data_IF_984917365753
#
_entry.id   IF_984917365753
#
_cell.length_a   1.000
_cell.length_b   1.000
_cell.length_c   1.000
_cell.angle_alpha   90.00
_cell.angle_beta   90.00
_cell.angle_gamma   90.00
#
_symmetry.space_group_name_H-M   'P 1'
#
loop_
_entity.id
_entity.type
_entity.pdbx_description
1 polymer ?
#
# COMPACT_ATOMS: atom_id res chain seq x y z
N UNK A 1 -7.96 -7.63 19.58
CA UNK A 1 -7.12 -6.78 19.21
C UNK A 1 -6.42 -6.64 20.44
N UNK A 2 -4.93 -6.37 20.26
CA UNK A 2 -3.96 -6.45 21.48
C UNK A 2 -4.34 -5.14 21.87
N UNK A 3 -4.50 -4.73 23.13
CA UNK A 3 -4.92 -3.31 23.93
C UNK A 3 -3.30 -2.39 23.63
N UNK A 4 -3.59 -1.01 23.17
CA UNK A 4 -2.85 -0.13 23.29
C UNK A 4 -3.47 0.88 24.27
N UNK A 5 -2.05 1.20 25.15
CA UNK A 5 -1.97 2.36 26.41
C UNK A 5 -2.58 3.90 25.72
N UNK A 6 -3.20 4.49 26.47
CA UNK A 6 -3.47 5.94 25.84
C UNK A 6 -2.54 6.92 25.30
N UNK A 7 -1.06 6.08 26.36
CA UNK A 7 0.14 7.00 25.99
C UNK A 7 0.56 6.39 24.12
N UNK A 8 0.31 5.07 23.99
CA UNK A 8 0.74 4.52 22.94
C UNK A 8 -0.30 5.15 21.92
N UNK A 9 -1.72 5.03 21.84
CA UNK A 9 -2.11 5.79 20.93
C UNK A 9 -1.84 7.19 20.53
N UNK A 10 -1.63 7.72 21.56
CA UNK A 10 -1.04 9.19 21.37
C UNK A 10 0.45 9.42 20.58
N UNK A 11 1.19 8.12 20.76
CA UNK A 11 2.15 8.58 20.13
C UNK A 11 2.31 7.93 18.60
N UNK A 12 1.25 6.63 18.35
CA UNK A 12 0.90 6.28 16.86
C UNK A 12 -0.18 7.83 16.14
N UNK A 13 -1.01 8.28 16.88
CA UNK A 13 -1.74 9.45 16.44
C UNK A 13 -0.42 10.52 15.76
N UNK A 14 0.34 10.97 16.73
CA UNK A 14 1.42 12.06 16.38
C UNK A 14 2.24 11.89 15.44
N UNK A 15 2.80 10.54 14.96
CA UNK A 15 3.65 10.09 14.30
C UNK A 15 2.97 9.35 13.00
N UNK A 16 2.16 8.96 12.75
CA UNK A 16 1.72 8.48 11.38
C UNK A 16 1.59 9.02 10.66
N UNK A 17 1.15 10.07 10.40
CA UNK A 17 1.24 10.92 8.89
C UNK A 17 2.45 12.13 8.76
N UNK A 18 3.49 12.11 9.94
CA UNK A 18 4.42 13.24 10.23
C UNK A 18 5.88 12.20 10.63
N UNK A 19 6.49 11.34 10.07
CA UNK A 19 7.25 10.82 10.10
C UNK A 19 8.50 11.72 10.67
N UNK A 20 8.58 12.64 9.11
CA UNK A 20 9.71 12.98 9.31
C UNK A 20 9.88 14.76 10.60
N UNK A 21 8.90 14.92 11.07
CA UNK A 21 9.12 15.82 11.78
C UNK A 21 9.83 16.10 13.16
N UNK A 22 10.28 17.10 13.60
CA UNK A 22 11.75 16.82 14.81
C UNK A 22 10.62 15.93 15.92
N UNK A 23 11.19 15.45 16.71
CA UNK A 23 10.83 14.51 18.02
C UNK A 23 10.12 15.60 18.99
N UNK A 24 10.72 16.92 19.12
CA UNK A 24 9.93 17.80 19.84
C UNK A 24 8.70 18.20 19.78
N UNK A 25 8.68 18.70 18.25
CA UNK A 25 7.61 18.73 17.50
C UNK A 25 6.00 17.73 18.10
N UNK A 26 6.61 16.50 17.32
CA UNK A 26 5.70 15.05 17.70
C UNK A 26 5.40 14.95 19.08
N UNK A 27 6.48 15.43 20.18
CA UNK A 27 5.71 14.66 21.89
C UNK A 27 4.73 16.22 21.96
N UNK A 28 5.18 17.26 21.63
CA UNK A 28 4.72 18.91 22.10
C UNK A 28 2.85 18.15 21.67
N UNK A 29 2.50 17.71 20.10
CA UNK A 29 1.76 17.13 19.83
C UNK A 29 0.83 16.06 20.61
N UNK A 30 1.79 15.28 20.80
CA UNK A 30 1.50 13.97 21.91
C UNK A 30 1.05 14.60 23.39
N UNK A 31 1.41 15.48 23.93
CA UNK A 31 1.27 16.11 24.98
C UNK A 31 1.99 15.28 26.09
N UNK A 32 3.69 14.86 25.85
CA UNK A 32 4.36 14.27 26.44
C UNK A 32 5.78 15.07 26.60
N UNK A 33 6.50 14.70 27.53
CA UNK A 33 7.76 14.90 27.79
C UNK A 33 8.71 14.31 26.30
N UNK A 34 9.14 14.49 26.04
CA UNK A 34 10.01 13.89 24.94
C UNK A 34 11.07 12.40 25.12
N UNK A 35 11.19 12.25 26.43
CA UNK A 35 12.02 10.91 26.72
C UNK A 35 10.33 10.08 26.94
N UNK A 36 10.04 10.34 27.26
CA UNK A 36 8.22 9.22 27.48
C UNK A 36 8.27 9.21 25.99
N UNK A 37 8.27 10.30 25.32
CA UNK A 37 7.48 9.99 23.71
C UNK A 37 8.31 9.11 22.73
N UNK A 38 9.75 9.40 23.09
CA UNK A 38 10.75 8.38 22.50
C UNK A 38 10.69 7.15 22.80
N UNK A 39 10.52 7.12 23.60
CA UNK A 39 10.13 5.61 24.51
C UNK A 39 8.91 4.73 23.99
N UNK A 40 7.97 5.50 24.10
CA UNK A 40 6.82 4.65 23.52
C UNK A 40 6.80 4.66 21.53
N UNK A 41 7.49 5.36 21.25
CA UNK A 41 7.49 5.72 19.70
C UNK A 41 8.60 4.03 19.27
N UNK A 42 9.23 4.07 20.25
CA UNK A 42 11.15 2.71 19.97
C UNK A 42 10.15 1.63 20.30
N UNK A 43 9.38 1.37 21.77
CA UNK A 43 8.74 0.35 21.76
C UNK A 43 7.95 0.04 20.83
N UNK A 44 6.77 0.46 20.41
CA UNK A 44 5.75 0.31 19.14
C UNK A 44 6.70 -0.07 17.99
N UNK A 45 7.74 0.56 17.14
CA UNK A 45 8.84 -0.17 16.44
C UNK A 45 9.09 -1.42 16.72
N UNK A 46 10.36 -1.40 17.57
CA UNK A 46 10.62 -2.82 18.45
C UNK A 46 9.64 -3.87 18.94
N UNK A 47 8.49 -3.60 18.78
CA UNK A 47 7.61 -4.88 19.13
C UNK A 47 6.83 -4.74 17.72
N UNK A 48 7.37 -4.90 16.72
CA UNK A 48 6.88 -4.61 15.43
C UNK A 48 5.20 -3.95 15.46
N UNK A 49 4.42 -3.10 16.25
CA UNK A 49 3.38 -2.90 16.03
C UNK A 49 3.41 -1.68 14.79
N UNK A 50 4.28 -0.72 14.98
CA UNK A 50 4.34 0.59 13.81
C UNK A 50 5.46 -0.35 12.84
N UNK A 51 5.60 0.21 11.70
CA UNK A 51 6.68 0.19 10.73
C UNK A 51 6.74 1.53 9.69
N UNK A 52 7.57 2.17 9.71
CA UNK A 52 8.04 3.10 8.24
C UNK A 52 7.10 2.50 6.82
N UNK A 53 6.59 3.46 6.16
CA UNK A 53 5.96 2.89 4.36
C UNK A 53 6.68 4.23 3.97
N UNK A 54 7.80 4.24 3.05
CA UNK A 54 8.10 4.94 2.22
C UNK A 54 6.85 4.99 0.77
N UNK A 55 6.53 5.73 0.58
CA UNK A 55 5.30 6.47 -0.31
C UNK A 55 5.79 6.23 -1.84
N UNK A 56 6.51 5.36 -2.01
CA UNK A 56 6.69 5.67 -3.79
C UNK A 56 5.85 5.51 -5.00
N UNK A 57 5.30 6.98 -5.71
CA UNK A 57 4.36 6.87 -6.73
C UNK A 57 4.75 6.30 -7.71
N UNK A 58 4.18 4.77 -8.20
CA UNK A 58 4.53 4.47 -9.42
C UNK A 58 3.97 5.13 -10.66
N UNK A 59 2.82 6.56 -10.53
CA UNK A 59 2.58 7.29 -11.63
C UNK A 59 3.23 8.01 -12.00
N UNK A 60 4.00 8.54 -10.68
CA UNK A 60 5.20 9.59 -11.18
C UNK A 60 6.53 8.72 -12.20
N UNK A 61 6.63 7.39 -12.12
CA UNK A 61 7.68 6.23 -12.95
C UNK A 61 7.05 6.07 -14.20
N UNK A 62 5.77 6.40 -14.10
CA UNK A 62 5.36 5.52 -15.29
C UNK A 62 5.07 4.23 -15.79
N UNK A 63 4.70 3.79 -14.23
CA UNK A 63 3.88 2.48 -13.73
C UNK A 63 2.91 2.26 -13.49
N UNK A 64 1.92 1.62 -13.99
CA UNK A 64 0.53 1.57 -13.92
C UNK A 64 0.49 0.17 -12.71
N UNK A 65 -0.08 0.22 -11.30
CA UNK A 65 -0.80 -0.89 -10.72
C UNK A 65 -1.53 -1.76 -11.53
N UNK A 66 -1.83 -2.93 -11.74
CA UNK A 66 -3.04 -4.06 -11.79
C UNK A 66 -2.70 -4.64 -10.52
N UNK A 67 -3.68 -4.75 -10.00
CA UNK A 67 -4.31 -5.69 -9.20
C UNK A 67 -4.82 -7.21 -9.83
N UNK A 68 -4.05 -8.06 -9.66
CA UNK A 68 -4.62 -9.79 -11.16
C UNK A 68 -5.12 -10.53 -9.34
N UNK A 69 -6.34 -10.92 -9.34
CA UNK A 69 -7.17 -11.54 -8.66
C UNK A 69 -7.15 -12.98 -9.36
N UNK A 70 -6.73 -14.16 -8.75
CA UNK A 70 -7.04 -15.34 -9.30
C UNK A 70 -7.21 -16.62 -8.17
N UNK A 71 -7.90 -17.80 -9.15
CA UNK A 71 -7.62 -19.01 -8.55
C UNK A 71 -6.94 -20.02 -9.41
N UNK A 72 -6.36 -20.83 -8.15
CA UNK A 72 -4.95 -21.62 -9.27
C UNK A 72 -6.17 -22.78 -9.73
N UNK A 73 -6.06 -23.63 -10.78
CA UNK A 73 -6.83 -24.82 -11.28
C UNK A 73 -6.50 -25.98 -10.01
N UNK A 74 -6.80 -27.19 -9.95
CA UNK A 74 -6.32 -28.20 -9.03
C UNK A 74 -5.05 -28.74 -9.38
N UNK A 75 -3.85 -28.11 -8.88
CA UNK A 75 -2.55 -27.91 -8.92
C UNK A 75 -2.72 -28.87 -7.25
N UNK A 76 -1.42 -30.25 -7.48
CA UNK A 76 -0.70 -30.49 -6.42
C UNK A 76 0.06 -28.87 -5.81
N UNK A 77 0.38 -29.18 -4.39
CA UNK A 77 1.01 -28.35 -3.09
C UNK A 77 2.28 -28.23 -4.00
N UNK A 78 3.20 -28.94 -4.63
CA UNK A 78 4.63 -28.76 -4.80
C UNK A 78 4.66 -27.54 -6.68
N UNK A 79 3.49 -27.60 -7.25
CA UNK A 79 3.20 -27.03 -8.51
C UNK A 79 2.48 -25.43 -8.06
N UNK A 80 1.57 -25.43 -6.67
CA UNK A 80 1.38 -24.46 -5.96
C UNK A 80 2.29 -23.33 -5.78
N UNK A 81 3.34 -23.97 -4.74
CA UNK A 81 4.68 -23.15 -4.00
C UNK A 81 5.04 -23.43 -5.37
N UNK A 82 5.41 -23.63 -6.63
CA UNK A 82 6.34 -22.77 -7.87
C UNK A 82 5.55 -21.82 -8.34
N UNK A 83 4.57 -22.03 -8.59
CA UNK A 83 3.70 -20.31 -8.94
C UNK A 83 3.48 -19.34 -8.41
N UNK A 84 3.40 -19.87 -6.91
CA UNK A 84 3.63 -18.73 -5.60
C UNK A 84 5.30 -17.96 -5.66
N UNK A 85 6.08 -18.87 -6.12
CA UNK A 85 7.25 -18.45 -5.97
C UNK A 85 8.08 -17.60 -6.82
N UNK A 86 7.40 -18.02 -8.29
CA UNK A 86 7.88 -17.34 -9.38
C UNK A 86 7.21 -16.08 -9.61
N UNK A 87 5.72 -15.88 -9.05
CA UNK A 87 5.24 -14.13 -8.71
C UNK A 87 5.94 -13.70 -7.62
N UNK A 88 6.74 -14.34 -6.39
CA UNK A 88 6.77 -13.62 -6.07
C UNK A 88 8.69 -13.17 -5.94
N UNK A 89 9.11 -13.77 -7.34
CA UNK A 89 10.78 -13.50 -7.60
C UNK A 89 10.35 -12.71 -8.94
N UNK A 90 9.26 -12.26 -9.13
CA UNK A 90 8.88 -11.49 -10.62
C UNK A 90 9.18 -10.11 -9.68
N UNK A 91 10.28 -8.95 -10.87
CA UNK A 91 10.76 -7.80 -10.68
C UNK A 91 9.03 -6.95 -10.99
N UNK A 92 8.01 -6.85 -11.89
CA UNK A 92 7.05 -6.48 -11.89
C UNK A 92 5.84 -6.72 -11.06
N UNK A 93 6.01 -7.86 -9.55
CA UNK A 93 4.76 -7.89 -9.04
C UNK A 93 5.57 -7.19 -7.29
N UNK A 94 4.58 -6.20 -7.51
CA UNK A 94 5.08 -5.36 -5.74
C UNK A 94 4.09 -5.68 -4.63
N UNK A 95 3.67 -6.89 -4.81
CA UNK A 95 2.38 -7.14 -3.83
C UNK A 95 1.86 -8.66 -4.04
N UNK A 96 1.94 -9.98 -3.42
CA UNK A 96 1.35 -10.68 -3.65
C UNK A 96 0.85 -11.32 -2.19
N UNK A 97 -0.51 -11.67 -2.25
CA UNK A 97 -0.92 -12.44 -0.80
C UNK A 97 -1.61 -13.54 -1.11
N UNK A 98 -2.24 -14.48 -0.21
CA UNK A 98 -3.24 -15.87 -0.25
C UNK A 98 -4.29 -14.80 0.57
N UNK A 99 -5.36 -14.92 -0.03
CA UNK A 99 -6.93 -14.10 0.28
C UNK A 99 -7.82 -15.42 0.95
N UNK A 100 -8.58 -15.11 1.41
CA UNK A 100 -10.09 -15.74 1.66
C UNK A 100 -11.68 -14.93 1.14
N UNK A 101 -12.03 -15.58 0.50
CA UNK A 101 -13.28 -14.89 -0.20
C UNK A 101 -13.28 -15.91 -1.78
N UNK A 102 -14.00 -15.22 -2.92
CA UNK A 102 -13.76 -15.41 -4.11
C UNK A 102 -12.44 -16.01 -4.92
N UNK A 103 -11.17 -15.07 -4.24
CA UNK A 103 -10.33 -15.43 -5.25
C UNK A 103 -8.94 -15.80 -3.82
N UNK A 104 -8.29 -16.46 -4.29
CA UNK A 104 -7.49 -17.77 -3.64
C UNK A 104 -6.19 -16.70 -2.92
N UNK A 105 -6.25 -15.94 -4.35
CA UNK A 105 -4.47 -14.93 -4.42
C UNK A 105 -4.47 -13.62 -5.18
N UNK A 106 -4.30 -12.85 -4.56
CA UNK A 106 -3.94 -11.47 -5.37
C UNK A 106 -2.72 -11.19 -5.51
N UNK A 107 -2.46 -10.99 -7.16
CA UNK A 107 -1.20 -10.21 -7.39
C UNK A 107 -0.70 -8.88 -7.66
N UNK A 108 -0.22 -7.90 -7.18
CA UNK A 108 -0.31 -6.67 -7.85
C UNK A 108 1.20 -6.62 -8.71
N UNK A 109 0.88 -6.46 -9.65
CA UNK A 109 1.81 -6.09 -11.18
C UNK A 109 2.02 -4.57 -11.19
N UNK A 110 3.47 -3.57 -11.17
CA UNK A 110 3.76 -2.55 -11.42
C UNK A 110 4.06 -2.95 -12.58
N UNK A 111 3.39 -2.39 -13.88
CA UNK A 111 3.53 -2.39 -15.46
C UNK A 111 3.21 -0.82 -16.17
N UNK A 112 3.78 -0.79 -17.23
CA UNK A 112 3.63 0.34 -18.02
C UNK A 112 2.55 0.19 -19.14
N UNK A 113 1.98 -1.05 -19.84
CA UNK A 113 1.12 -1.31 -20.34
C UNK A 113 0.18 -2.22 -19.88
N UNK A 114 -1.02 -3.54 -19.97
CA UNK A 114 -1.90 -3.76 -19.88
C UNK A 114 -1.00 -5.40 -20.53
N UNK A 115 0.35 -5.11 -21.75
CA UNK A 115 0.60 -6.23 -22.49
C UNK A 115 1.60 -6.98 -21.58
N UNK A 116 2.24 -5.86 -20.94
CA UNK A 116 3.26 -6.52 -19.81
C UNK A 116 3.03 -7.31 -18.67
N UNK A 117 2.12 -6.91 -18.26
CA UNK A 117 1.15 -8.04 -17.28
C UNK A 117 0.80 -9.13 -18.22
N UNK A 118 0.40 -9.21 -19.18
CA UNK A 118 -0.38 -10.69 -19.50
C UNK A 118 1.24 -11.57 -20.06
N UNK A 119 2.26 -10.42 -20.84
CA UNK A 119 3.59 -11.26 -20.59
C UNK A 119 4.16 -11.57 -19.34
N UNK A 120 4.15 -11.49 -18.34
CA UNK A 120 4.26 -11.61 -17.31
C UNK A 120 3.82 -13.23 -17.12
N UNK A 121 2.10 -12.99 -17.06
CA UNK A 121 1.61 -14.30 -16.54
C UNK A 121 1.76 -15.36 -17.75
N UNK A 122 1.99 -14.79 -18.94
CA UNK A 122 2.06 -15.96 -19.95
C UNK A 122 3.62 -17.07 -19.72
N UNK A 123 4.52 -15.72 -19.35
CA UNK A 123 5.76 -16.80 -18.87
C UNK A 123 5.65 -17.92 -18.34
N UNK A 124 5.05 -17.37 -16.96
CA UNK A 124 4.74 -18.14 -15.90
C UNK A 124 3.88 -19.50 -16.10
N UNK A 125 3.00 -19.43 -17.52
CA UNK A 125 1.70 -20.46 -17.92
C UNK A 125 2.82 -21.47 -18.79
N UNK A 126 3.59 -20.51 -19.62
CA UNK A 126 4.32 -21.60 -20.53
C UNK A 126 5.87 -22.54 -19.29
N UNK A 127 5.97 -21.89 -18.70
CA UNK A 127 6.70 -22.91 -17.34
C UNK A 127 5.79 -23.78 -16.47
N UNK A 128 4.53 -23.70 -16.51
CA UNK A 128 4.16 -23.98 -15.58
C UNK A 128 2.60 -24.89 -15.98
N UNK A 129 2.77 -24.87 -17.37
CA UNK A 129 0.70 -25.37 -17.94
C UNK A 129 -0.03 -24.16 -17.64
N UNK A 130 -0.90 -24.36 -17.93
CA UNK A 130 -1.84 -23.81 -17.30
C UNK A 130 -2.75 -23.89 -16.13
N UNK A 131 -1.91 -22.93 -15.42
CA UNK A 131 -2.10 -23.06 -13.94
C UNK A 131 -3.44 -21.72 -13.03
N UNK A 132 -3.99 -21.09 -14.23
CA UNK A 132 -4.85 -19.90 -13.58
C UNK A 132 -6.06 -20.54 -14.28
N UNK A 133 -7.19 -20.30 -13.21
CA UNK A 133 -8.33 -21.18 -13.57
C UNK A 133 -9.66 -19.92 -13.63
N UNK A 134 -9.45 -19.08 -12.71
CA UNK A 134 -10.28 -17.67 -12.67
C UNK A 134 -9.68 -16.73 -12.37
N UNK A 135 -9.71 -15.70 -13.55
CA UNK A 135 -9.06 -14.20 -13.29
C UNK A 135 -9.87 -12.75 -12.96
N UNK A 136 -9.58 -11.49 -12.43
CA UNK A 136 -10.23 -10.58 -12.24
C UNK A 136 -9.07 -9.82 -12.35
N UNK A 137 -8.73 -8.72 -13.20
CA UNK A 137 -8.00 -7.63 -13.50
C UNK A 137 -8.46 -6.50 -13.38
N UNK A 138 -7.92 -5.64 -11.71
CA UNK A 138 -8.01 -4.13 -11.82
C UNK A 138 -7.27 -3.44 -12.20
N UNK A 139 -6.97 -2.84 -12.92
CA UNK A 139 -5.99 -1.86 -13.44
C UNK A 139 -6.39 -0.58 -12.06
N UNK A 140 -5.32 0.16 -11.42
CA UNK A 140 -5.61 1.08 -10.32
C UNK A 140 -5.26 2.37 -11.03
N UNK A 141 -5.72 3.19 -10.71
CA UNK A 141 -6.02 4.67 -11.52
C UNK A 141 -5.51 6.14 -9.77
N UNK A 142 -5.71 5.54 -8.93
CA UNK A 142 -5.15 6.14 -7.67
C UNK A 142 -5.53 5.75 -6.66
N UNK A 143 -4.71 5.90 -5.32
CA UNK A 143 -4.51 5.12 -4.16
C UNK A 143 -4.33 6.20 -3.05
N UNK A 144 -5.28 6.25 -2.14
CA UNK A 144 -5.20 7.07 -1.26
C UNK A 144 -5.12 6.05 0.19
N UNK A 145 -4.07 6.97 1.09
CA UNK A 145 -4.06 6.29 2.39
C UNK A 145 -4.46 6.83 3.65
N UNK A 146 -5.19 6.65 4.48
CA UNK A 146 -5.74 6.83 5.60
C UNK A 146 -4.92 6.57 6.58
N UNK A 147 -5.22 7.91 7.93
CA UNK A 147 -4.76 7.48 9.47
C UNK A 147 -5.64 6.28 9.79
N UNK A 148 -5.01 4.88 10.72
CA UNK A 148 -5.69 4.23 11.08
C UNK A 148 -6.00 4.59 12.83
N UNK A 149 -7.78 5.33 12.36
CA UNK A 149 -7.97 6.55 13.22
C UNK A 149 -8.51 5.50 14.45
N UNK A 150 -8.85 4.39 14.56
CA UNK A 150 -9.36 3.62 15.68
C UNK A 150 -8.20 3.54 16.74
N UNK A 151 -6.76 3.49 16.21
CA UNK A 151 -5.80 3.07 17.04
C UNK A 151 -5.14 4.91 17.61
N UNK A 152 -6.06 6.16 17.53
CA UNK A 152 -5.78 7.61 17.91
C UNK A 152 -6.34 7.46 19.64
N UNK A 153 -5.78 8.54 20.14
CA UNK A 153 -6.44 8.50 21.16
C UNK A 153 -7.34 9.37 21.64
N UNK A 154 -7.82 10.63 20.61
CA UNK A 154 -9.20 11.14 19.95
C UNK A 154 -9.07 11.47 18.27
N UNK A 155 -10.24 11.56 18.14
CA UNK A 155 -10.33 11.98 16.88
C UNK A 155 -9.47 12.97 16.19
N UNK A 156 -9.04 12.70 14.78
CA UNK A 156 -8.50 13.81 14.35
C UNK A 156 -8.97 14.29 13.01
N UNK A 157 -8.66 15.51 12.95
CA UNK A 157 -9.29 15.92 11.44
C UNK A 157 -8.63 14.88 10.13
N UNK A 158 -9.32 14.68 9.13
CA UNK A 158 -9.06 13.86 8.07
C UNK A 158 -8.25 14.16 7.55
N UNK A 159 -7.13 13.60 7.42
CA UNK A 159 -5.64 13.16 6.60
C UNK A 159 -5.88 12.49 5.84
N UNK A 160 -5.50 12.70 4.53
CA UNK A 160 -5.07 11.73 3.09
C UNK A 160 -3.27 11.86 2.56
N UNK A 161 -2.70 10.83 2.11
CA UNK A 161 -1.64 11.17 1.45
C UNK A 161 -2.27 9.97 0.10
N UNK A 162 -1.82 10.47 -1.24
CA UNK A 162 -2.03 9.76 -2.24
C UNK A 162 -1.45 9.84 -3.50
N UNK A 163 -1.52 9.11 -4.43
CA UNK A 163 -1.06 9.24 -5.86
C UNK A 163 -1.84 8.77 -6.87
N UNK A 164 -2.15 9.20 -7.87
CA UNK A 164 -3.09 8.85 -9.26
C UNK A 164 -2.36 9.01 -10.65
N UNK A 165 -3.00 8.59 -11.39
CA UNK A 165 -2.51 8.35 -12.87
C UNK A 165 -2.50 9.97 -13.26
N UNK A 166 -3.21 10.91 -12.79
CA UNK A 166 -2.96 12.48 -12.93
C UNK A 166 -1.27 13.06 -12.76
N UNK A 167 -0.49 12.41 -11.77
CA UNK A 167 0.58 12.74 -11.71
C UNK A 167 1.34 12.27 -12.77
N UNK A 168 2.43 13.40 -12.97
CA UNK A 168 3.48 13.53 -14.00
C UNK A 168 3.99 12.84 -13.85
N UNK A 169 4.65 12.13 -15.21
CA UNK A 169 5.92 11.25 -14.92
C UNK A 169 7.17 12.09 -15.40
N UNK A 170 8.02 11.95 -14.38
CA UNK A 170 9.61 12.42 -14.40
C UNK A 170 10.62 10.75 -14.84
N UNK A 171 11.17 11.40 -15.32
CA UNK A 171 12.40 10.31 -15.91
C UNK A 171 13.35 10.45 -14.45
N UNK A 172 13.95 8.91 -14.15
CA UNK A 172 15.28 8.79 -12.82
C UNK A 172 16.05 7.97 -13.41
N UNK A 173 16.94 8.21 -13.00
CA UNK A 173 18.44 7.73 -13.64
C UNK A 173 18.88 6.43 -12.53
N UNK A 174 20.07 5.84 -12.46
CA UNK A 174 20.40 4.85 -11.88
C UNK A 174 20.70 5.16 -10.47
N UNK A 175 20.92 6.17 -10.24
CA UNK A 175 21.36 7.05 -8.83
C UNK A 175 19.97 6.84 -8.18
N UNK A 176 18.95 7.97 -8.56
CA UNK A 176 17.55 7.84 -8.21
C UNK A 176 17.11 6.50 -8.26
N UNK A 177 16.76 5.78 -8.83
CA UNK A 177 16.57 4.08 -8.32
C UNK A 177 17.28 3.46 -7.48
N UNK A 178 18.45 3.73 -7.10
CA UNK A 178 19.21 2.91 -5.82
C UNK A 178 18.76 3.66 -4.97
N UNK A 179 18.16 4.54 -4.34
CA UNK A 179 17.72 5.14 -3.70
C UNK A 179 16.53 4.90 -3.62
N UNK A 180 15.54 5.18 -4.64
CA UNK A 180 14.16 4.64 -4.12
C UNK A 180 14.15 2.91 -3.73
N UNK A 181 15.21 2.31 -4.18
CA UNK A 181 15.39 0.80 -3.59
C UNK A 181 15.82 0.77 -1.88
N UNK A 182 16.46 1.80 -1.66
CA UNK A 182 17.21 1.73 -0.24
C UNK A 182 15.52 2.40 0.62
N UNK A 183 14.94 3.21 0.29
CA UNK A 183 13.73 3.77 0.35
C UNK A 183 12.06 2.56 0.77
N UNK A 184 12.30 2.04 -0.22
CA UNK A 184 11.30 0.54 -0.61
C UNK A 184 11.53 -0.45 0.87
N UNK A 185 12.84 -0.92 0.82
CA UNK A 185 13.21 -1.70 2.08
C UNK A 185 13.28 -1.25 3.33
N UNK A 186 13.29 0.14 3.07
CA UNK A 186 12.94 0.95 5.00
C UNK A 186 14.47 0.69 5.36
N UNK A 187 15.60 0.74 4.47
CA UNK A 187 16.94 0.44 4.93
C UNK A 187 17.73 1.96 4.84
N UNK A 188 16.84 2.94 4.62
CA UNK A 188 16.93 4.77 4.46
C UNK A 188 17.07 4.74 6.32
N UNK A 189 18.41 4.74 6.85
CA UNK A 189 18.61 4.79 7.90
C UNK A 189 19.18 6.48 7.70
N UNK A 190 20.03 7.19 8.86
CA UNK A 190 20.21 8.98 8.25
C UNK A 190 20.92 8.95 6.80
N UNK A 191 20.95 10.41 6.50
CA UNK A 191 21.38 10.42 5.12
C UNK A 191 22.13 10.60 4.52
N UNK A 192 23.85 10.46 5.90
CA UNK A 192 24.96 9.73 6.28
C UNK A 192 25.29 8.73 5.92
N UNK A 193 24.13 7.35 6.24
CA UNK A 193 24.14 6.31 5.68
C UNK A 193 23.72 5.93 4.56
N UNK A 194 22.41 6.63 3.78
CA UNK A 194 22.23 6.88 2.92
C UNK A 194 23.12 7.19 2.06
N UNK A 195 24.06 8.22 1.88
CA UNK A 195 25.24 8.86 1.49
C UNK A 195 26.53 7.49 0.94
N UNK A 196 26.75 7.15 2.39
CA UNK A 196 27.57 5.73 2.22
C UNK A 196 27.62 4.77 1.69
N UNK A 197 26.27 4.36 1.81
CA UNK A 197 25.82 3.18 0.86
C UNK A 197 26.03 3.04 -0.68
N UNK A 198 25.91 4.88 -1.34
CA UNK A 198 25.34 4.61 -2.40
C UNK A 198 26.68 5.17 -3.00
N UNK A 199 27.75 5.59 -1.98
CA UNK A 199 28.92 5.75 -2.71
C UNK A 199 29.25 7.56 -2.81
N UNK A 200 28.44 8.25 -2.40
CA UNK A 200 28.12 9.78 -3.32
C UNK A 200 28.01 10.55 -1.82
N UNK A 201 28.41 11.97 -2.26
CA UNK A 201 28.24 12.86 -1.48
C UNK A 201 26.67 13.28 0.04
N UNK A 202 26.82 13.42 0.64
CA UNK A 202 25.81 13.44 1.28
C UNK A 202 24.79 14.74 0.48
N UNK A 203 25.24 15.72 0.14
CA UNK A 203 24.67 16.57 -0.66
C UNK A 203 23.71 16.59 -1.77
N UNK A 204 24.76 15.68 -2.59
CA UNK A 204 23.97 15.22 -3.81
C UNK A 204 23.14 13.94 -3.85
N UNK A 205 23.10 13.27 -2.37
CA UNK A 205 21.97 12.63 -2.13
C UNK A 205 20.86 13.56 -1.79
N UNK A 206 20.85 14.48 -0.73
CA UNK A 206 19.80 15.13 -0.10
C UNK A 206 19.23 16.16 -1.39
N UNK A 207 19.92 16.56 -2.53
CA UNK A 207 19.59 17.12 -3.68
C UNK A 207 18.78 16.08 -4.44
N UNK A 208 18.78 14.80 -4.56
CA UNK A 208 18.14 14.10 -5.06
C UNK A 208 16.92 13.76 -4.56
N UNK A 209 16.74 13.51 -3.22
CA UNK A 209 15.66 13.08 -2.95
C UNK A 209 15.01 14.24 -2.71
N UNK A 210 15.32 15.99 -2.89
CA UNK A 210 15.11 16.95 -2.76
C UNK A 210 13.78 17.16 -4.19
N UNK A 211 14.31 16.58 -4.57
CA UNK A 211 14.51 16.49 -6.24
C UNK A 211 12.81 15.46 -6.53
N UNK A 212 13.48 14.49 -6.35
CA UNK A 212 12.66 13.23 -6.18
C UNK A 212 10.67 13.69 -5.69
N UNK A 213 10.95 13.95 -4.13
CA UNK A 213 9.90 14.65 -3.16
C UNK A 213 9.34 15.70 -4.09
N UNK A 214 10.15 16.69 -4.62
CA UNK A 214 9.64 18.29 -5.70
C UNK A 214 8.70 17.93 -7.09
N UNK A 215 9.06 16.08 -7.88
CA UNK A 215 8.65 15.18 -8.31
C UNK A 215 7.31 14.44 -7.99
N UNK A 216 7.27 14.37 -6.67
CA UNK A 216 5.87 13.83 -6.41
C UNK A 216 6.00 11.90 -6.27
N UNK A 217 7.55 11.50 -7.07
CA UNK A 217 8.38 10.11 -7.13
C UNK A 217 8.08 9.96 -5.93
N UNK A 218 9.08 10.59 -4.72
CA UNK A 218 9.19 9.89 -3.36
C UNK A 218 8.16 11.13 -2.53
N UNK A 219 6.94 10.62 -2.25
CA UNK A 219 6.09 11.58 -1.25
C UNK A 219 6.60 11.25 0.19
N UNK A 220 6.51 12.14 1.13
CA UNK A 220 6.87 12.13 2.39
C UNK A 220 5.85 10.97 3.02
N UNK A 221 6.60 9.56 3.38
CA UNK A 221 6.42 8.29 4.23
C UNK A 221 5.50 8.35 4.88
N UNK A 222 4.81 7.42 5.91
CA UNK A 222 4.12 7.15 7.12
C UNK A 222 4.67 6.15 7.78
N UNK A 223 4.12 6.14 8.89
CA UNK A 223 4.30 4.60 9.54
C UNK A 223 2.99 3.97 9.74
N UNK A 224 2.48 2.86 8.95
CA UNK A 224 1.97 1.70 9.20
C UNK A 224 1.86 1.42 10.30
N UNK A 225 0.55 0.65 10.81
CA UNK A 225 0.07 -0.50 11.50
C UNK A 225 0.38 -1.94 11.01
N UNK A 226 1.05 -2.80 11.67
CA UNK A 226 1.21 -3.94 11.67
C UNK A 226 -0.04 -4.63 12.21
N UNK A 227 -1.25 -5.02 11.23
CA UNK A 227 -2.22 -5.24 12.05
C UNK A 227 -2.31 -7.04 12.18
N UNK A 228 -1.34 -8.05 12.27
CA UNK A 228 -0.90 -9.10 12.93
C UNK A 228 -0.40 -8.71 14.07
N UNK A 229 0.24 -8.29 14.57
CA UNK A 229 1.17 -7.84 15.77
C UNK A 229 -0.66 -7.19 16.72
N UNK A 230 -1.34 -6.65 15.99
CA UNK A 230 -1.96 -5.69 16.91
C UNK A 230 -3.64 -6.95 16.95
N UNK A 231 -3.04 -7.72 16.26
CA UNK A 231 -4.15 -8.98 16.24
C UNK A 231 -5.55 -8.99 15.77
N UNK A 232 -5.02 -7.86 14.50
CA UNK A 232 -6.15 -7.35 13.60
C UNK A 232 -6.36 -8.16 12.13
N UNK A 233 -7.45 -8.07 11.73
CA UNK A 233 -7.59 -9.08 9.89
C UNK A 233 -7.72 -7.63 9.04
N UNK A 234 -7.02 -7.70 8.00
CA UNK A 234 -7.42 -6.63 7.06
C UNK A 234 -8.00 -7.76 6.33
N UNK A 235 -8.91 -6.77 5.53
CA UNK A 235 -9.96 -7.10 4.61
C UNK A 235 -10.29 -6.07 3.75
N UNK A 236 -10.34 -6.19 2.64
CA UNK A 236 -10.53 -5.88 0.92
C UNK A 236 -12.20 -5.57 0.63
N UNK A 237 -12.81 -4.94 0.51
CA UNK A 237 -13.96 -4.85 0.12
C UNK A 237 -14.06 -4.29 -1.08
N UNK A 238 -14.24 -4.99 -1.96
CA UNK A 238 -14.66 -4.40 -3.19
C UNK A 238 -15.77 -4.08 -3.95
N UNK A 239 -15.56 -2.88 -4.45
CA UNK A 239 -17.36 -1.97 -4.69
C UNK A 239 -17.42 -2.48 -6.04
N UNK A 240 -18.14 -2.01 -6.32
CA UNK A 240 -18.96 -2.27 -7.53
C UNK A 240 -20.10 -1.31 -7.55
N UNK A 241 -20.04 -0.44 -8.28
CA UNK A 241 -20.85 0.99 -8.35
C UNK A 241 -22.09 1.23 -9.96
N UNK A 242 -23.07 1.07 -9.83
CA UNK A 242 -23.75 1.44 -10.89
C UNK A 242 -23.38 2.89 -11.48
N UNK A 243 -22.49 3.18 -10.96
CA UNK A 243 -21.57 5.06 -11.50
C UNK A 243 -22.20 5.57 -10.69
N UNK A 244 -21.20 6.21 -10.17
CA UNK A 244 -21.07 7.14 -9.36
C UNK A 244 -20.81 8.89 -9.56
N UNK A 245 -21.94 9.35 -9.16
CA UNK A 245 -21.67 10.86 -9.99
C UNK A 245 -20.97 11.46 -9.46
N UNK A 246 -20.27 12.75 -9.86
CA UNK A 246 -19.12 13.38 -9.33
C UNK A 246 -19.38 13.46 -7.76
N UNK A 247 -20.46 14.14 -7.23
CA UNK A 247 -21.07 14.49 -6.07
C UNK A 247 -20.51 13.37 -5.46
N UNK A 248 -21.73 11.94 -5.93
CA UNK A 248 -21.62 11.00 -5.01
C UNK A 248 -19.68 10.20 -4.50
N UNK A 249 -19.23 10.40 -6.06
CA UNK A 249 -17.89 10.15 -5.70
C UNK A 249 -16.95 10.73 -4.97
N UNK A 250 -16.73 12.12 -4.30
CA UNK A 250 -16.63 13.11 -3.42
C UNK A 250 -17.23 12.54 -2.05
N UNK A 251 -18.60 12.51 -2.02
CA UNK A 251 -19.22 11.84 -0.57
C UNK A 251 -18.63 10.88 -0.11
N UNK A 252 -18.66 9.11 -0.91
CA UNK A 252 -17.97 8.43 -0.99
C UNK A 252 -16.62 8.52 -0.26
N UNK A 253 -16.06 8.53 -0.82
CA UNK A 253 -14.64 9.30 -0.71
C UNK A 253 -14.14 10.15 0.68
N UNK A 254 -15.11 11.06 0.86
CA UNK A 254 -14.74 11.44 2.50
C UNK A 254 -15.31 10.70 3.04
N UNK A 255 -16.80 10.01 3.07
CA UNK A 255 -16.98 8.98 4.27
C UNK A 255 -15.68 8.21 4.41
N UNK A 256 -15.27 7.46 3.21
CA UNK A 256 -14.11 6.26 3.58
C UNK A 256 -13.09 7.21 4.27
N UNK A 257 -12.69 8.19 4.32
CA UNK A 257 -11.45 9.30 4.73
C UNK A 257 -11.69 9.77 5.78
N UNK A 258 -12.89 9.79 6.22
CA UNK A 258 -13.41 9.86 7.85
C UNK A 258 -13.66 8.26 8.76
N UNK A 259 -14.17 7.31 8.04
CA UNK A 259 -14.66 6.25 8.74
C UNK A 259 -12.74 5.66 9.44
N UNK A 260 -13.63 4.92 10.98
CA UNK A 260 -12.03 4.85 11.66
C UNK A 260 -11.61 3.07 11.46
N UNK A 261 -12.06 2.93 10.36
CA UNK A 261 -11.37 1.32 10.39
C UNK A 261 -11.11 1.20 8.78
N UNK A 262 -11.16 2.16 8.13
CA UNK A 262 -10.58 2.34 6.77
C UNK A 262 -9.09 3.15 6.94
N UNK A 263 -8.22 2.35 5.94
CA UNK A 263 -6.32 2.58 5.97
C UNK A 263 -6.37 2.90 4.65
N UNK A 264 -7.08 2.95 3.45
CA UNK A 264 -6.74 2.92 2.18
C UNK A 264 -7.97 2.70 1.12
N UNK A 265 -7.44 3.67 0.02
CA UNK A 265 -8.82 3.14 -0.96
C UNK A 265 -8.16 3.09 -2.21
N UNK A 266 -8.19 2.35 -3.14
CA UNK A 266 -7.79 2.10 -4.35
C UNK A 266 -8.89 2.45 -5.21
N UNK A 267 -8.88 3.58 -6.08
CA UNK A 267 -10.15 3.93 -7.18
C UNK A 267 -9.19 3.17 -8.87
N UNK A 268 -10.49 2.20 -9.06
CA UNK A 268 -9.89 1.41 -10.19
C UNK A 268 -10.58 1.42 -11.62
N UNK A 269 -10.42 0.75 -12.52
CA UNK A 269 -10.87 0.00 -13.77
C UNK A 269 -11.39 -1.21 -13.42
N UNK A 270 -12.75 -1.77 -13.90
CA UNK A 270 -12.56 -3.22 -14.21
C UNK A 270 -13.70 -3.83 -14.11
N UNK A 271 -13.84 -4.77 -12.96
CA UNK A 271 -14.83 -5.78 -12.31
C UNK A 271 -15.34 -5.03 -11.25
N UNK A 272 -14.43 -4.35 -10.70
CA UNK A 272 -15.37 -3.00 -9.60
C UNK A 272 -14.28 -1.77 -9.63
N UNK A 273 -15.02 -1.33 -9.07
CA UNK A 273 -14.65 0.59 -9.18
C UNK A 273 -13.73 1.11 -8.31
N UNK A 274 -13.50 0.11 -6.73
CA UNK A 274 -13.23 0.50 -5.75
C UNK A 274 -13.02 -0.69 -5.01
N UNK A 275 -11.40 -0.24 -4.28
CA UNK A 275 -10.94 -1.57 -3.28
C UNK A 275 -10.59 -0.96 -2.28
N UNK A 276 -11.44 -1.38 -0.84
CA UNK A 276 -11.61 -0.49 0.00
C UNK A 276 -10.70 -1.36 1.22
N UNK A 277 -9.60 -1.01 1.55
CA UNK A 277 -8.99 -1.27 2.45
C UNK A 277 -9.09 -1.08 3.96
N UNK A 278 -9.43 -2.21 5.20
CA UNK A 278 -9.97 -1.85 6.15
C UNK A 278 -9.75 -2.67 6.87
N UNK A 279 -8.93 -2.81 8.25
CA UNK A 279 -8.57 -3.40 9.56
C UNK A 279 -9.35 -3.71 10.60
N UNK A 280 -9.65 -4.61 11.10
CA UNK A 280 -10.64 -4.65 12.03
C UNK A 280 -10.37 -6.01 12.95
N UNK A 281 -10.68 -5.81 14.16
CA UNK A 281 -10.66 -6.69 15.60
C UNK A 281 -11.21 -7.59 15.12
N UNK A 282 -12.65 -7.90 14.35
CA UNK A 282 -13.74 -9.34 14.38
C UNK A 282 -13.98 -8.76 12.74
N UNK A 283 -15.11 -9.91 13.01
CA UNK A 283 -16.37 -9.60 11.13
C UNK A 283 -16.88 -8.41 11.39
N UNK A 284 -18.03 -8.22 12.57
CA UNK A 284 -18.69 -7.35 13.13
C UNK A 284 -18.58 -5.93 13.17
N UNK A 285 -16.95 -5.54 12.72
CA UNK A 285 -16.75 -4.24 12.62
C UNK A 285 -16.76 -3.89 10.81
N UNK A 286 -16.30 -5.11 10.38
CA UNK A 286 -16.38 -5.09 8.68
C UNK A 286 -18.26 -5.46 8.26
N UNK A 287 -18.97 -6.13 9.13
CA UNK A 287 -20.34 -5.75 8.77
C UNK A 287 -20.99 -4.28 8.88
N UNK A 288 -20.31 -3.59 10.02
CA UNK A 288 -20.91 -2.35 9.97
C UNK A 288 -20.38 -1.19 8.96
N UNK A 289 -19.22 -1.35 8.26
CA UNK A 289 -18.75 -0.81 7.49
C UNK A 289 -19.50 -1.08 6.58
N UNK A 290 -20.07 -2.25 6.14
CA UNK A 290 -20.55 -2.69 4.75
C UNK A 290 -21.65 -1.96 4.91
N UNK A 291 -22.60 -2.14 5.64
CA UNK A 291 -24.27 -1.92 6.49
C UNK A 291 -24.29 0.28 6.17
N UNK A 292 -22.77 0.41 6.63
CA UNK A 292 -22.86 2.07 6.70
C UNK A 292 -22.59 2.31 5.14
N UNK A 293 -21.95 1.76 4.08
CA UNK A 293 -21.31 1.71 2.96
C UNK A 293 -22.86 1.84 2.28
N UNK A 294 -23.48 0.71 2.37
CA UNK A 294 -24.93 0.45 1.79
C UNK A 294 -26.35 1.44 2.29
N UNK A 295 -25.92 2.27 3.39
CA UNK A 295 -27.23 2.50 3.72
C UNK A 295 -27.12 4.20 3.33
N UNK A 296 -25.58 4.53 3.29
CA UNK A 296 -25.59 5.55 3.00
C UNK A 296 -25.37 6.22 1.17
N UNK A 297 -24.90 4.83 0.05
CA UNK A 297 -24.32 5.00 -0.80
C UNK A 297 -25.40 3.68 -1.69
N UNK A 298 -26.10 3.15 -1.39
CA UNK A 298 -26.46 1.89 -1.69
C UNK A 298 -27.46 2.15 -3.31
N UNK A 299 -28.11 3.32 -3.42
CA UNK A 299 -28.58 3.92 -4.74
C UNK A 299 -27.39 3.50 -6.00
N UNK A 300 -25.77 3.73 -5.52
CA UNK A 300 -24.95 3.95 -6.58
C UNK A 300 -24.55 2.77 -6.61
N UNK A 301 -24.33 2.16 -5.39
CA UNK A 301 -23.60 0.43 -4.98
C UNK A 301 -24.38 -0.25 -5.85
N UNK A 302 -23.86 -1.41 -6.56
CA UNK A 302 -24.63 -2.50 -6.97
C UNK A 302 -24.11 -3.55 -6.24
N UNK A 303 -22.94 -3.93 -5.55
CA UNK A 303 -22.90 -4.98 -4.28
C UNK A 303 -20.95 -4.51 -3.75
N UNK A 304 -20.65 -5.19 -2.35
CA UNK A 304 -20.03 -5.31 -2.52
C UNK A 304 -19.19 -6.66 -1.77
N UNK A 305 -17.93 -7.03 -2.17
CA UNK A 305 -17.26 -8.13 -1.74
C UNK A 305 -16.53 -7.93 -0.97
N UNK A 306 -16.00 -9.33 -0.19
CA UNK A 306 -15.32 -8.77 1.27
C UNK A 306 -14.23 -9.82 0.71
N UNK A 307 -12.71 -9.94 0.77
CA UNK A 307 -11.65 -10.58 0.72
C UNK A 307 -10.82 -9.90 1.75
N UNK A 308 -10.79 -11.03 2.76
CA UNK A 308 -9.91 -11.25 3.67
C UNK A 308 -8.21 -11.90 3.34
N UNK A 309 -7.43 -10.67 3.94
CA UNK A 309 -5.80 -10.75 3.43
C UNK A 309 -5.61 -12.19 4.46
N UNK A 310 -5.09 -13.49 4.30
CA UNK A 310 -4.42 -14.36 5.30
C UNK A 310 -2.81 -14.19 5.48
N UNK A 311 -2.07 -14.31 4.34
CA UNK A 311 -0.84 -14.12 4.47
C UNK A 311 -0.29 -13.04 3.24
N UNK A 312 0.34 -12.23 3.41
CA UNK A 312 1.32 -11.58 2.56
C UNK A 312 2.43 -12.14 2.10
N UNK A 313 2.35 -13.27 1.48
CA UNK A 313 3.86 -13.59 0.42
C UNK A 313 4.76 -12.56 0.27
N UNK A 314 4.65 -11.22 -0.77
CA UNK A 314 5.16 -10.34 -0.76
C UNK A 314 4.96 -9.11 -0.86
N UNK A 315 5.73 -7.85 -0.28
CA UNK A 315 5.42 -6.62 -0.01
C UNK A 315 6.57 -5.84 -0.51
N UNK A 316 6.37 -4.79 -1.95
CA UNK A 316 7.88 -4.27 -1.95
C UNK A 316 7.27 -3.13 -2.97
N UNK A 317 7.40 -1.90 -2.46
CA UNK A 317 6.82 -0.55 -3.17
C UNK A 317 7.77 -0.22 -4.88
N UNK A 318 9.08 -0.62 -4.52
CA UNK A 318 9.86 -0.63 -5.58
C UNK A 318 10.32 -1.70 -6.31
N UNK A 319 9.93 -2.76 -6.70
CA UNK A 319 10.01 -4.25 -7.39
C UNK A 319 11.12 -4.30 -8.18
N UNK A 320 11.24 -3.26 -8.94
CA UNK A 320 12.63 -3.31 -10.10
C UNK A 320 14.21 -3.45 -9.05
N UNK A 321 14.87 -4.30 -10.49
CA UNK A 321 16.40 -4.52 -10.27
C UNK A 321 17.30 -3.54 -10.49
N UNK A 322 16.97 -2.55 -11.34
CA UNK A 322 18.00 -1.23 -11.61
C UNK A 322 16.99 -0.45 -12.83
N UNK A 323 17.17 0.90 -12.80
CA UNK A 323 16.70 1.31 -13.77
C UNK A 323 16.66 1.35 -15.31
N UNK A 324 17.24 0.04 -15.57
CA UNK A 324 17.86 -0.33 -16.95
C UNK A 324 17.00 -1.16 -17.01
N UNK A 325 16.45 -1.74 -16.75
CA UNK A 325 16.09 -3.18 -16.89
C UNK A 325 14.87 -3.33 -17.60
N UNK A 326 14.19 -1.92 -17.45
CA UNK A 326 12.97 -1.90 -18.82
C UNK A 326 13.44 -0.57 -19.53
N UNK A 327 14.51 -0.23 -20.30
CA UNK A 327 14.84 0.43 -20.83
C UNK A 327 14.61 -0.60 -22.05
N UNK A 328 15.05 -1.85 -22.11
CA UNK A 328 15.35 -2.72 -23.19
C UNK A 328 14.20 -3.51 -24.29
N UNK A 329 12.40 -3.47 -23.37
CA UNK A 329 11.38 -4.16 -23.66
C UNK A 329 10.95 -3.00 -24.93
N UNK A 330 11.39 -1.81 -25.65
CA UNK A 330 11.06 -1.11 -26.47
C UNK A 330 12.56 -1.30 -27.81
N UNK A 331 12.31 -2.49 -28.15
CA UNK A 331 13.69 -2.48 -29.22
C UNK A 331 12.86 -3.46 -30.77
#
# INVERSE_FOLDING_TARGET
>A
MRKLCEKERRVIQALEFSPSEPVTELAIRAQMRVATFRYHARSLIDRHILRPLSLINPFALGYYPYCVYFNLSSLGRKKRECVLESLARNNSVSWLASLGGSFQYCARFLAKTPSDVLLSLSMIQGTLGGVFAEKAISPVLAHSFFPAKFAHATREPEAERGFSADDKVCEIDSIDARILKLFANNECGSMREIARRLGLPSSTVDDRIKRLQSKRVLLEGLYVLNEKALGMTSCRLLVKSSGFSPKGSAAFFDFLKGHSYVSSMFYCLGSWDCEVQCLAADGDIIERLVSEIETNFGDEIIGIEQIFVHQKLKENSFPFDSAADDLRAAG
#
